data_IF_897903674012
#
_entry.id   IF_897903674012
#
_cell.length_a   1.000
_cell.length_b   1.000
_cell.length_c   1.000
_cell.angle_alpha   90.00
_cell.angle_beta   90.00
_cell.angle_gamma   90.00
#
_symmetry.space_group_name_H-M   'P 1'
#
loop_
_entity.id
_entity.type
_entity.pdbx_description
1 polymer ?
#
# COMPACT_ATOMS: atom_id res chain seq x y z
N UNK A 1 -15.72 32.44 29.44
CA UNK A 1 -14.79 33.23 28.12
C UNK A 1 -13.80 31.82 27.93
N UNK A 2 -14.44 30.66 27.83
CA UNK A 2 -13.35 28.90 27.93
C UNK A 2 -13.72 28.01 26.26
N UNK A 3 -14.37 28.99 25.10
CA UNK A 3 -14.59 28.29 23.68
C UNK A 3 -13.31 28.45 23.15
N UNK A 4 -12.23 29.13 22.92
CA UNK A 4 -10.96 29.39 21.85
C UNK A 4 -10.15 28.69 22.01
N UNK A 5 -9.54 27.34 23.39
CA UNK A 5 -8.73 26.68 23.28
C UNK A 5 -8.84 25.29 22.67
N UNK A 6 -9.94 24.78 22.38
CA UNK A 6 -10.34 23.56 21.53
C UNK A 6 -10.42 23.60 20.14
N UNK A 7 -11.03 24.90 19.66
CA UNK A 7 -10.91 25.40 18.21
C UNK A 7 -9.40 25.23 17.77
N UNK A 8 -8.77 25.78 18.63
CA UNK A 8 -7.04 25.82 17.88
C UNK A 8 -6.19 24.74 18.15
N UNK A 9 -6.46 24.12 18.86
CA UNK A 9 -6.00 22.25 18.98
C UNK A 9 -6.49 21.34 17.89
N UNK A 10 -7.95 21.53 17.60
CA UNK A 10 -8.32 20.78 16.80
C UNK A 10 -7.66 21.12 14.89
N UNK A 11 -7.76 22.47 15.53
CA UNK A 11 -6.77 23.06 13.91
C UNK A 11 -5.94 22.72 13.53
N UNK A 12 -4.79 22.91 14.84
CA UNK A 12 -3.47 22.60 14.49
C UNK A 12 -3.17 21.08 14.90
N UNK A 13 -4.00 20.10 15.02
CA UNK A 13 -3.42 18.71 14.73
C UNK A 13 -4.20 18.17 13.29
N UNK A 14 -5.24 18.75 13.11
CA UNK A 14 -5.95 18.72 11.25
C UNK A 14 -4.34 19.24 10.51
N UNK A 15 -3.55 20.05 10.87
CA UNK A 15 -2.89 20.84 9.96
C UNK A 15 -1.59 19.92 10.07
N UNK A 16 -1.37 19.12 11.26
CA UNK A 16 -0.25 18.02 11.76
C UNK A 16 -0.21 17.19 10.83
N UNK A 17 -1.42 16.44 10.73
CA UNK A 17 -1.53 15.23 9.91
C UNK A 17 -1.42 15.65 8.60
N UNK A 18 -1.50 16.92 8.25
CA UNK A 18 -0.75 17.44 6.85
C UNK A 18 0.35 18.58 6.42
N UNK A 19 1.02 18.19 7.80
CA UNK A 19 2.47 18.85 7.53
C UNK A 19 3.54 17.50 7.06
N UNK A 20 2.92 16.65 8.24
CA UNK A 20 4.06 14.81 8.26
C UNK A 20 3.60 15.04 6.41
N UNK A 21 4.44 14.09 5.55
CA UNK A 21 4.53 13.98 4.36
C UNK A 21 3.47 12.82 4.06
N UNK A 22 2.04 13.32 4.13
CA UNK A 22 0.66 12.11 3.96
C UNK A 22 0.96 11.79 2.89
N UNK A 23 1.35 10.14 2.39
CA UNK A 23 1.53 9.46 1.61
C UNK A 23 0.68 10.08 0.46
N UNK A 24 1.67 10.73 -0.29
CA UNK A 24 1.23 11.22 -1.55
C UNK A 24 1.37 10.51 -2.39
N UNK A 25 -0.49 9.70 -3.26
CA UNK A 25 -0.51 8.79 -4.29
C UNK A 25 0.56 8.79 -5.29
N UNK A 26 1.17 10.21 -5.74
CA UNK A 26 1.89 10.73 -6.61
C UNK A 26 3.50 9.91 -6.12
N UNK A 27 3.68 10.57 -4.90
CA UNK A 27 5.34 10.27 -4.84
C UNK A 27 5.52 8.58 -4.64
N UNK A 28 4.04 8.19 -3.99
CA UNK A 28 4.29 6.63 -3.85
C UNK A 28 4.48 5.61 -5.54
N UNK A 29 3.45 6.68 -6.18
CA UNK A 29 3.92 6.12 -7.30
C UNK A 29 5.14 5.91 -8.08
N UNK A 30 5.65 7.09 -8.13
CA UNK A 30 6.79 7.06 -8.55
C UNK A 30 7.97 7.11 -7.67
N UNK A 31 7.97 6.37 -6.41
CA UNK A 31 8.93 5.88 -6.29
C UNK A 31 8.54 4.42 -6.30
N UNK A 32 7.34 3.41 -6.59
CA UNK A 32 7.74 2.11 -7.25
C UNK A 32 7.81 2.20 -8.43
N UNK A 33 7.34 3.11 -9.22
CA UNK A 33 7.91 3.24 -11.11
C UNK A 33 9.38 3.12 -10.64
N UNK A 34 10.07 4.07 -9.69
CA UNK A 34 11.92 3.97 -9.50
C UNK A 34 12.71 2.69 -9.05
N UNK A 35 11.93 2.06 -8.05
CA UNK A 35 12.24 0.70 -7.32
C UNK A 35 12.03 -0.42 -8.87
N UNK A 36 10.91 -0.76 -9.25
CA UNK A 36 10.36 -1.62 -10.16
C UNK A 36 11.75 -1.51 -11.90
N UNK A 37 11.74 -0.23 -12.36
CA UNK A 37 12.99 0.00 -13.18
C UNK A 37 14.65 -0.22 -12.57
N UNK A 38 14.68 0.06 -11.48
CA UNK A 38 16.22 -0.16 -10.55
C UNK A 38 16.46 -1.10 -10.07
N UNK A 39 15.24 -2.42 -9.74
CA UNK A 39 15.20 -3.59 -9.89
C UNK A 39 15.03 -4.62 -10.51
N UNK A 40 14.96 -4.00 -11.49
CA UNK A 40 14.40 -5.19 -12.78
C UNK A 40 15.63 -6.40 -13.25
N UNK A 41 16.22 -6.13 -13.33
CA UNK A 41 17.34 -7.06 -13.63
C UNK A 41 17.62 -7.74 -12.55
N UNK A 42 17.12 -7.88 -11.16
CA UNK A 42 17.59 -8.67 -9.96
C UNK A 42 16.59 -8.95 -9.63
N UNK A 43 15.21 -8.97 -10.25
CA UNK A 43 14.01 -9.32 -9.92
C UNK A 43 13.49 -10.59 -11.07
N UNK A 44 14.32 -10.47 -12.42
CA UNK A 44 14.37 -11.17 -13.66
C UNK A 44 15.42 -12.51 -13.37
N UNK A 45 15.11 -13.46 -12.79
CA UNK A 45 16.25 -14.44 -12.22
C UNK A 45 16.40 -15.29 -12.88
N UNK A 46 16.11 -15.76 -14.22
CA UNK A 46 15.99 -16.57 -15.46
C UNK A 46 16.88 -15.04 -16.92
N UNK A 47 16.77 -14.09 -16.52
CA UNK A 47 17.25 -13.51 -17.85
C UNK A 47 16.65 -13.47 -19.10
N UNK A 48 14.69 -13.96 -18.95
CA UNK A 48 13.84 -13.86 -20.17
C UNK A 48 13.75 -12.49 -20.68
N UNK A 49 14.09 -11.74 -19.98
CA UNK A 49 13.37 -10.48 -20.08
C UNK A 49 11.98 -10.33 -19.18
N UNK A 50 11.10 -10.61 -18.67
CA UNK A 50 9.79 -10.67 -17.73
C UNK A 50 9.89 -10.93 -16.66
N UNK A 51 9.71 -10.39 -15.59
CA UNK A 51 9.67 -10.58 -14.36
C UNK A 51 8.27 -11.34 -14.18
N UNK A 52 8.24 -12.79 -13.40
CA UNK A 52 7.07 -13.23 -13.54
C UNK A 52 6.29 -13.35 -12.21
N UNK A 53 5.45 -13.70 -11.57
CA UNK A 53 5.18 -13.86 -10.38
C UNK A 53 5.76 -14.39 -9.17
N UNK A 54 6.02 -15.74 -9.58
CA UNK A 54 7.33 -16.65 -9.00
C UNK A 54 8.54 -15.84 -8.09
N UNK A 55 8.85 -15.01 -9.20
CA UNK A 55 10.49 -14.31 -9.11
C UNK A 55 9.92 -13.22 -8.05
N UNK A 56 8.77 -12.42 -8.02
CA UNK A 56 8.18 -11.59 -7.57
C UNK A 56 8.08 -12.01 -5.91
N UNK A 57 7.60 -12.83 -5.81
CA UNK A 57 7.29 -13.75 -4.52
C UNK A 57 8.57 -14.28 -4.25
N UNK A 58 9.49 -14.80 -4.81
CA UNK A 58 10.86 -14.90 -3.85
C UNK A 58 11.76 -13.58 -3.33
N UNK A 59 11.40 -12.71 -4.27
CA UNK A 59 12.20 -11.41 -3.72
C UNK A 59 11.59 -10.89 -2.70
N UNK A 60 10.19 -10.76 -2.32
CA UNK A 60 9.21 -10.66 -1.10
C UNK A 60 9.71 -11.56 -0.64
N UNK A 61 9.71 -12.88 -0.36
CA UNK A 61 10.18 -13.58 0.81
C UNK A 61 11.66 -13.21 1.06
N UNK A 62 12.44 -12.94 0.67
CA UNK A 62 14.06 -12.25 0.90
C UNK A 62 13.51 -11.46 2.66
N UNK A 63 14.51 -12.56 3.72
CA UNK A 63 14.59 -11.58 4.68
C UNK A 63 15.74 -10.68 5.02
N UNK A 64 16.36 -10.04 3.56
CA UNK A 64 17.17 -9.09 3.49
C UNK A 64 16.78 -7.90 2.92
N UNK A 65 15.27 -7.92 2.45
CA UNK A 65 14.60 -7.06 1.91
C UNK A 65 13.95 -6.08 2.64
N UNK A 66 13.89 -4.86 2.75
CA UNK A 66 13.08 -4.12 3.14
C UNK A 66 12.22 -3.96 3.36
N UNK A 67 11.21 -3.35 4.59
CA UNK A 67 10.05 -3.70 4.21
C UNK A 67 9.20 -2.21 3.16
N UNK A 68 9.75 -1.41 3.17
CA UNK A 68 9.72 -0.53 1.85
C UNK A 68 9.49 -1.51 0.57
N UNK A 69 10.89 -2.05 0.32
CA UNK A 69 10.99 -2.66 -0.92
C UNK A 69 9.83 -3.76 -0.97
N UNK A 70 9.56 -4.51 0.37
CA UNK A 70 8.49 -5.59 0.12
C UNK A 70 7.07 -5.09 0.03
N UNK A 71 6.37 -3.60 0.14
CA UNK A 71 5.53 -2.94 -0.13
C UNK A 71 5.16 -2.79 -1.82
N UNK A 72 7.02 -1.91 -2.41
CA UNK A 72 6.30 -2.34 -3.48
C UNK A 72 6.45 -3.75 -4.26
N UNK A 73 7.12 -4.60 -4.09
CA UNK A 73 7.03 -5.95 -4.86
C UNK A 73 5.56 -6.40 -4.93
N UNK A 74 4.77 -6.06 -3.63
CA UNK A 74 3.50 -6.31 -3.26
C UNK A 74 2.61 -5.83 -3.98
N UNK A 75 2.86 -3.99 -4.39
CA UNK A 75 2.08 -3.95 -5.50
C UNK A 75 2.27 -4.41 -6.72
N UNK A 76 3.85 -4.70 -7.41
CA UNK A 76 4.15 -5.62 -8.98
C UNK A 76 3.12 -6.91 -8.87
N UNK A 77 3.38 -7.82 -7.65
CA UNK A 77 2.50 -8.91 -8.08
C UNK A 77 0.72 -8.66 -8.09
N UNK A 78 0.33 -7.81 -7.38
CA UNK A 78 -1.21 -7.43 -7.42
C UNK A 78 -1.20 -6.68 -8.69
N UNK A 79 -1.01 -6.10 -9.35
CA UNK A 79 -0.80 -5.22 -10.33
C UNK A 79 -0.21 -6.22 -11.70
N UNK A 80 -0.16 -7.39 -11.56
CA UNK A 80 1.11 -8.08 -12.45
C UNK A 80 0.21 -8.19 -13.59
N UNK A 81 -1.03 -8.67 -13.54
CA UNK A 81 -2.17 -9.00 -14.86
C UNK A 81 -2.39 -7.44 -15.63
N UNK A 82 -2.27 -6.64 -14.85
CA UNK A 82 -2.92 -5.15 -15.45
C UNK A 82 -1.43 -4.79 -16.02
N UNK A 83 -0.32 -4.79 -15.23
CA UNK A 83 0.84 -4.38 -15.54
C UNK A 83 1.43 -5.29 -17.43
N UNK A 84 1.05 -6.37 -16.84
CA UNK A 84 1.59 -7.09 -18.38
C UNK A 84 0.41 -6.93 -19.47
N UNK A 85 -0.67 -6.56 -19.01
CA UNK A 85 -2.08 -5.81 -20.10
C UNK A 85 -1.73 -4.84 -21.23
N UNK A 86 -0.89 -3.68 -19.81
CA UNK A 86 -0.35 -2.62 -20.57
C UNK A 86 0.26 -2.39 -21.68
N UNK A 87 0.82 -3.44 -22.33
CA UNK A 87 1.44 -3.36 -23.85
C UNK A 87 1.05 -4.52 -24.45
N UNK A 88 0.77 -4.73 -25.74
CA UNK A 88 0.51 -6.22 -26.26
C UNK A 88 1.68 -6.61 -27.06
N UNK A 89 2.67 -7.20 -26.76
CA UNK A 89 4.00 -7.51 -27.29
C UNK A 89 3.59 -8.95 -28.49
N UNK A 90 3.22 -8.34 -29.70
CA UNK A 90 3.61 -8.90 -30.92
C UNK A 90 4.35 -9.96 -30.89
N UNK A 91 5.28 -10.66 -30.23
CA UNK A 91 6.54 -11.38 -30.46
C UNK A 91 6.32 -12.79 -29.33
N UNK A 92 5.39 -12.41 -27.91
CA UNK A 92 5.26 -13.04 -27.13
C UNK A 92 4.49 -14.01 -27.19
N UNK A 93 5.09 -15.34 -27.62
CA UNK A 93 4.05 -15.94 -27.63
C UNK A 93 2.69 -16.56 -26.44
N UNK A 94 3.25 -16.54 -25.07
CA UNK A 94 2.89 -16.48 -24.27
C UNK A 94 3.45 -15.50 -23.25
N UNK A 95 2.34 -14.63 -22.92
CA UNK A 95 2.45 -13.42 -21.53
C UNK A 95 3.09 -14.26 -20.31
N UNK A 96 4.38 -14.36 -19.86
CA UNK A 96 4.76 -14.93 -18.73
C UNK A 96 5.38 -13.68 -17.67
N UNK A 97 4.86 -12.49 -17.83
CA UNK A 97 4.65 -11.77 -16.15
C UNK A 97 4.96 -10.06 -16.88
N UNK A 98 5.91 -9.51 -16.08
CA UNK A 98 6.16 -8.01 -16.36
C UNK A 98 7.24 -7.67 -17.21
N UNK A 99 7.02 -7.11 -18.28
CA UNK A 99 8.23 -6.43 -19.34
C UNK A 99 9.00 -5.12 -19.22
N UNK A 100 10.01 -4.86 -19.74
CA UNK A 100 10.43 -3.20 -18.86
C UNK A 100 9.12 -2.49 -20.05
N UNK A 101 8.86 -2.84 -20.97
CA UNK A 101 7.77 -1.84 -21.90
C UNK A 101 6.25 -2.09 -21.28
N UNK A 102 6.08 -3.18 -20.48
CA UNK A 102 4.71 -3.53 -20.20
C UNK A 102 4.69 -2.51 -18.49
N UNK A 103 6.31 -1.61 -17.76
CA UNK A 103 6.30 -1.14 -16.57
C UNK A 103 6.08 -0.03 -17.19
N UNK A 104 6.62 0.51 -18.39
CA UNK A 104 6.49 1.88 -19.11
C UNK A 104 5.15 2.47 -19.35
N UNK A 105 4.40 1.50 -19.98
CA UNK A 105 3.17 1.65 -20.82
C UNK A 105 2.34 1.58 -19.30
N UNK A 106 2.36 1.10 -18.50
CA UNK A 106 1.58 0.95 -17.53
C UNK A 106 1.58 2.52 -16.38
N UNK A 107 2.88 2.94 -16.11
CA UNK A 107 3.10 4.18 -15.62
C UNK A 107 2.98 5.42 -16.80
N UNK A 108 2.56 5.11 -17.40
CA UNK A 108 2.48 6.65 -18.62
C UNK A 108 1.15 6.39 -18.72
N UNK A 109 0.10 5.50 -18.55
CA UNK A 109 -1.12 5.42 -18.49
C UNK A 109 -1.89 5.99 -17.11
N UNK A 110 -1.14 5.82 -16.12
CA UNK A 110 -1.42 6.00 -14.62
C UNK A 110 -0.92 7.88 -14.59
N UNK A 111 -2.11 8.67 -14.88
CA UNK A 111 -2.18 10.37 -15.02
C UNK A 111 -2.80 9.94 -13.03
N UNK A 112 -2.20 10.99 -13.07
CA UNK A 112 -2.15 11.55 -11.49
C UNK A 112 -3.19 12.67 -11.68
N UNK A 113 -4.31 12.67 -11.13
CA UNK A 113 -5.13 13.87 -11.72
C UNK A 113 -4.49 15.25 -10.25
N UNK A 114 -4.34 16.18 -10.21
CA UNK A 114 -4.48 17.47 -9.42
C UNK A 114 -5.05 16.88 -8.60
N UNK A 115 -6.20 16.57 -8.07
CA UNK A 115 -6.76 16.22 -6.67
C UNK A 115 -6.33 14.83 -6.29
N UNK A 116 -5.50 14.33 -6.50
CA UNK A 116 -4.89 13.35 -5.99
C UNK A 116 -5.32 11.70 -6.29
N UNK A 117 -6.19 11.40 -7.07
CA UNK A 117 -7.26 10.11 -7.74
C UNK A 117 -6.37 9.70 -8.44
N UNK A 118 -5.86 8.52 -8.51
CA UNK A 118 -5.66 7.76 -10.01
C UNK A 118 -6.46 7.00 -10.48
N UNK A 119 -7.11 7.63 -11.54
CA UNK A 119 -8.03 7.03 -12.51
C UNK A 119 -7.39 6.49 -13.78
N UNK A 120 -7.41 5.37 -14.24
CA UNK A 120 -7.17 5.44 -15.84
C UNK A 120 -7.40 6.54 -17.09
N UNK A 121 -6.33 6.85 -17.18
CA UNK A 121 -6.70 8.19 -18.11
C UNK A 121 -7.67 8.02 -19.64
N UNK A 122 -9.00 8.28 -20.05
CA UNK A 122 -9.75 7.86 -21.08
C UNK A 122 -8.84 8.46 -22.37
N UNK A 123 -8.10 7.62 -22.64
CA UNK A 123 -7.08 8.15 -23.99
C UNK A 123 -8.46 7.63 -24.84
N UNK A 124 -8.42 9.19 -25.92
CA UNK A 124 -9.29 8.71 -26.71
C UNK A 124 -8.71 7.90 -28.16
N UNK A 125 -9.77 6.92 -28.77
CA UNK A 125 -9.36 6.47 -29.93
C UNK A 125 -8.23 5.31 -30.54
N UNK A 126 -8.37 4.13 -30.17
CA UNK A 126 -8.16 3.42 -31.10
C UNK A 126 -6.89 2.85 -31.25
N UNK A 127 -6.15 1.59 -30.48
CA UNK A 127 -6.01 0.33 -30.45
C UNK A 127 -6.24 -0.40 -29.47
N UNK A 128 -7.39 -1.40 -29.83
CA UNK A 128 -7.16 -3.06 -29.14
C UNK A 128 -7.98 -2.74 -27.80
N UNK A 129 -9.15 -3.23 -27.27
CA UNK A 129 -10.42 -2.63 -26.20
C UNK A 129 -9.58 -4.43 -25.16
N UNK A 130 -8.69 -4.32 -24.42
CA UNK A 130 -8.40 -4.60 -23.60
C UNK A 130 -9.14 -3.66 -22.70
N UNK A 131 -10.42 -3.61 -22.21
CA UNK A 131 -10.98 -3.05 -21.04
C UNK A 131 -10.20 -3.59 -19.73
N UNK A 132 -8.89 -2.42 -19.37
CA UNK A 132 -8.34 -2.80 -17.83
C UNK A 132 -9.69 -2.60 -17.52
N UNK A 133 -9.84 -3.50 -16.22
CA UNK A 133 -10.93 -3.81 -15.35
C UNK A 133 -11.31 -2.27 -14.79
N UNK A 134 -12.00 -1.58 -15.17
CA UNK A 134 -12.36 0.00 -14.98
C UNK A 134 -12.54 0.10 -13.20
N UNK A 135 -12.20 -0.77 -12.47
CA UNK A 135 -12.12 -1.16 -11.52
C UNK A 135 -10.61 -0.48 -10.57
N UNK A 136 -10.34 0.38 -11.38
CA UNK A 136 -9.17 1.36 -10.17
C UNK A 136 -9.07 1.53 -8.84
N UNK A 137 -7.99 1.62 -8.67
CA UNK A 137 -8.14 1.12 -6.78
C UNK A 137 -9.18 2.21 -6.14
N UNK A 138 -10.01 1.35 -5.54
CA UNK A 138 -10.83 2.45 -4.86
C UNK A 138 -10.07 2.53 -3.69
N UNK A 139 -9.49 3.07 -3.66
CA UNK A 139 -8.35 3.49 -2.19
C UNK A 139 -9.40 4.08 -0.89
N UNK A 140 -10.97 4.13 -1.22
CA UNK A 140 -11.59 4.40 0.23
C UNK A 140 -11.73 2.96 0.34
N UNK A 141 -12.56 1.86 -0.82
CA UNK A 141 -12.58 0.98 -0.58
C UNK A 141 -11.45 -0.21 -0.01
N UNK A 142 -9.85 0.11 -0.15
CA UNK A 142 -9.11 -0.34 -0.05
C UNK A 142 -8.88 0.04 1.63
N UNK A 143 -9.00 0.96 2.00
CA UNK A 143 -8.71 1.60 3.37
C UNK A 143 -9.65 0.91 4.03
N UNK A 144 -11.04 0.88 3.38
CA UNK A 144 -11.68 0.36 4.51
C UNK A 144 -11.67 -1.43 4.40
N UNK A 145 -11.13 -2.16 3.68
CA UNK A 145 -11.14 -3.30 4.04
C UNK A 145 -9.79 -3.32 4.96
N UNK A 146 -9.03 -2.38 4.92
CA UNK A 146 -7.62 -2.63 6.05
C UNK A 146 -8.19 -2.20 7.72
N UNK A 147 -9.21 -1.15 7.47
CA UNK A 147 -9.87 -0.96 8.64
C UNK A 147 -10.59 -2.45 9.19
N UNK A 148 -11.42 -2.91 8.43
CA UNK A 148 -12.37 -4.45 9.07
C UNK A 148 -11.41 -4.85 8.98
N UNK A 149 -10.47 -5.70 7.96
CA UNK A 149 -9.55 -6.78 8.65
C UNK A 149 -8.97 -6.25 9.82
N UNK A 150 -8.16 -4.75 10.20
CA UNK A 150 -7.77 -4.80 11.33
C UNK A 150 -8.03 -5.41 12.49
N UNK A 151 -9.41 -4.50 12.53
CA UNK A 151 -10.57 -4.65 13.89
C UNK A 151 -10.63 -6.11 14.31
N UNK A 152 -10.84 -6.75 13.21
CA UNK A 152 -11.42 -8.07 13.01
C UNK A 152 -10.77 -9.09 13.53
N UNK A 153 -8.72 -8.95 13.03
CA UNK A 153 -8.13 -9.76 13.34
C UNK A 153 -7.11 -9.16 14.72
N UNK A 154 -7.62 -7.57 15.36
CA UNK A 154 -6.94 -7.18 16.57
C UNK A 154 -6.70 -8.35 17.57
N UNK A 155 -7.48 -8.96 18.28
CA UNK A 155 -7.28 -10.21 19.34
C UNK A 155 -7.00 -11.30 19.26
N UNK A 156 -6.39 -11.56 17.73
CA UNK A 156 -5.18 -12.30 17.59
C UNK A 156 -3.92 -12.13 17.09
N UNK A 157 -3.88 -10.91 17.19
CA UNK A 157 -2.91 -10.52 16.80
C UNK A 157 -2.03 -9.51 17.70
N UNK A 158 -3.04 -9.36 18.70
CA UNK A 158 -2.32 -9.19 20.42
C UNK A 158 -2.37 -10.25 21.13
N UNK A 159 -0.46 -10.65 21.07
CA UNK A 159 -0.46 -11.85 21.44
C UNK A 159 -0.21 -12.09 22.95
N UNK A 160 0.51 -10.40 23.37
CA UNK A 160 0.64 -10.29 24.61
C UNK A 160 -0.79 -10.08 25.31
N UNK A 161 -1.71 -9.38 24.88
CA UNK A 161 -3.41 -9.24 25.52
C UNK A 161 -3.23 -7.94 25.98
N UNK A 162 -1.79 -7.20 25.71
CA UNK A 162 -1.85 -5.83 26.30
C UNK A 162 -2.78 -4.45 26.18
N UNK A 163 -3.55 -4.82 24.72
CA UNK A 163 -4.55 -4.13 24.26
C UNK A 163 -4.31 -3.60 22.96
N UNK A 164 -2.98 -3.35 22.79
CA UNK A 164 -2.07 -2.88 21.83
C UNK A 164 -2.00 -3.68 20.75
N UNK A 165 -1.49 -3.28 19.71
CA UNK A 165 -0.74 -3.88 18.20
C UNK A 165 0.73 -3.25 18.02
N UNK A 166 1.41 -3.92 18.66
CA UNK A 166 3.12 -3.60 18.95
C UNK A 166 3.53 -3.94 17.56
N UNK A 167 5.16 -3.28 17.17
CA UNK A 167 5.50 -3.85 16.09
C UNK A 167 6.17 -5.11 16.06
N UNK A 168 6.31 -5.93 16.64
CA UNK A 168 6.73 -7.00 17.01
C UNK A 168 5.46 -8.09 15.96
N UNK A 169 4.47 -7.75 16.77
CA UNK A 169 3.44 -8.44 16.49
C UNK A 169 2.76 -8.22 15.10
N UNK A 170 2.54 -7.05 14.21
CA UNK A 170 2.29 -6.82 13.22
C UNK A 170 2.86 -7.68 12.66
N UNK A 171 5.00 -7.55 12.64
CA UNK A 171 5.37 -8.21 12.03
C UNK A 171 5.77 -9.34 12.10
N UNK A 172 5.09 -10.44 13.28
CA UNK A 172 5.03 -11.33 13.10
C UNK A 172 3.71 -12.13 13.12
N UNK A 173 2.81 -11.44 12.11
CA UNK A 173 1.46 -11.60 11.37
C UNK A 173 1.92 -11.58 10.18
N UNK A 174 2.75 -10.68 9.76
CA UNK A 174 3.07 -10.16 8.23
C UNK A 174 3.83 -11.31 8.03
N UNK A 175 4.79 -12.11 8.39
CA UNK A 175 5.61 -13.04 8.21
C UNK A 175 4.91 -14.35 8.50
N UNK A 176 3.84 -14.59 8.40
CA UNK A 176 3.23 -15.85 9.22
C UNK A 176 2.84 -16.19 7.58
N UNK A 177 2.76 -17.71 7.53
CA UNK A 177 3.16 -18.30 6.15
C UNK A 177 1.32 -18.92 5.92
N UNK A 178 0.33 -18.98 6.85
CA UNK A 178 -1.02 -18.77 6.67
C UNK A 178 -1.75 -17.53 6.53
N UNK A 179 -0.91 -16.39 6.52
CA UNK A 179 -1.80 -15.05 6.32
C UNK A 179 -1.50 -14.96 5.15
N UNK A 180 -2.89 -14.49 4.09
CA UNK A 180 -3.01 -14.13 2.38
C UNK A 180 -2.17 -12.92 2.58
N UNK A 181 -1.75 -13.01 0.43
CA UNK A 181 -1.41 -11.78 0.37
C UNK A 181 -1.89 -10.73 0.51
N UNK A 182 -3.32 -10.55 0.46
CA UNK A 182 -4.03 -9.68 0.91
C UNK A 182 -4.05 -9.13 2.21
N UNK A 183 -4.24 -10.02 2.92
CA UNK A 183 -3.87 -9.68 4.73
C UNK A 183 -2.41 -9.51 5.34
N UNK A 184 -1.19 -9.64 4.21
CA UNK A 184 0.04 -9.03 4.15
C UNK A 184 0.07 -8.20 4.10
N UNK A 185 -0.40 -7.02 2.96
CA UNK A 185 -0.51 -5.84 2.32
C UNK A 185 -1.27 -5.27 3.79
N UNK A 186 -2.39 -5.51 4.33
CA UNK A 186 -3.08 -4.85 5.24
C UNK A 186 -2.52 -4.58 6.20
N UNK A 187 -1.60 -5.49 6.70
CA UNK A 187 -0.08 -5.05 7.80
C UNK A 187 1.01 -4.78 7.30
N UNK A 188 1.58 -4.74 6.30
CA UNK A 188 2.77 -4.01 5.93
C UNK A 188 1.86 -2.82 5.95
N UNK A 189 0.76 -2.22 5.51
CA UNK A 189 0.48 -0.53 5.94
C UNK A 189 0.27 -0.43 7.56
N UNK A 190 -0.49 -0.92 8.39
CA UNK A 190 -0.10 -0.32 9.41
C UNK A 190 1.43 -0.45 10.03
N UNK A 191 2.15 -1.53 9.90
CA UNK A 191 3.46 -1.14 10.20
C UNK A 191 4.30 0.19 9.45
N UNK A 192 3.70 0.10 8.28
CA UNK A 192 4.53 1.40 7.85
C UNK A 192 3.63 3.00 8.40
N UNK A 193 2.57 2.68 8.82
CA UNK A 193 1.99 4.11 9.79
C UNK A 193 1.80 3.62 11.03
N UNK A 194 2.46 2.95 11.89
CA UNK A 194 2.60 2.52 13.12
C UNK A 194 2.33 3.50 14.01
N UNK A 195 2.97 4.37 13.81
CA UNK A 195 3.48 5.73 14.49
C UNK A 195 2.69 7.14 14.45
N UNK A 196 2.01 6.89 13.45
CA UNK A 196 0.63 8.43 12.47
C UNK A 196 -0.47 7.32 13.22
N UNK A 197 -1.06 6.04 13.26
CA UNK A 197 -1.75 5.33 13.69
C UNK A 197 -2.14 5.86 14.83
N UNK A 198 -0.71 5.41 15.86
CA UNK A 198 -1.02 5.68 17.51
C UNK A 198 -0.51 6.62 17.93
N UNK A 199 -0.61 7.80 16.92
CA UNK A 199 -0.72 9.40 17.70
C UNK A 199 -2.35 9.77 17.01
N UNK A 200 -3.39 9.01 16.33
CA UNK A 200 -5.04 9.66 16.00
C UNK A 200 -5.14 9.68 17.46
N UNK A 201 -5.14 8.74 18.26
CA UNK A 201 -6.04 8.72 19.37
C UNK A 201 -5.23 9.41 20.78
N UNK A 202 -5.29 10.00 21.63
CA UNK A 202 -4.52 10.29 22.40
C UNK A 202 -5.42 9.33 23.70
N UNK A 203 -4.51 8.10 24.43
CA UNK A 203 -4.97 7.93 25.22
C UNK A 203 -4.09 7.61 26.57
N UNK A 204 -4.45 8.63 27.25
CA UNK A 204 -3.33 9.72 28.54
C UNK A 204 -2.79 8.51 29.60
N UNK A 205 -3.42 7.25 28.95
CA UNK A 205 -3.27 6.27 30.23
C UNK A 205 -2.02 5.28 29.80
N UNK A 206 -1.81 5.24 28.20
CA UNK A 206 -1.03 4.31 27.50
C UNK A 206 0.46 4.70 27.39
N UNK A 207 1.24 3.72 27.73
CA UNK A 207 2.68 4.13 27.78
C UNK A 207 2.92 4.48 26.54
N UNK A 208 4.17 5.41 26.07
CA UNK A 208 4.63 5.69 24.79
C UNK A 208 5.02 4.65 24.35
N UNK A 209 4.67 4.35 22.85
CA UNK A 209 5.09 3.52 22.17
C UNK A 209 4.40 2.03 22.28
N UNK A 210 3.63 2.17 23.36
CA UNK A 210 2.44 0.84 23.16
C UNK A 210 1.88 0.41 21.90
N UNK A 211 1.85 0.91 20.95
CA UNK A 211 1.51 0.19 19.57
C UNK A 211 0.41 1.18 19.22
N UNK A 212 -0.38 0.15 18.22
CA UNK A 212 -1.59 0.53 17.75
C UNK A 212 -3.07 -0.13 18.42
N UNK A 213 -3.71 0.75 19.44
CA UNK A 213 -4.96 0.36 20.17
C UNK A 213 -6.16 0.71 19.09
N UNK A 214 -7.35 -0.24 19.21
CA UNK A 214 -8.49 0.00 18.75
C UNK A 214 -9.25 1.30 18.03
N UNK A 215 -8.76 2.21 19.31
CA UNK A 215 -9.20 3.54 19.35
C UNK A 215 -8.27 4.32 18.50
N UNK A 216 -7.16 4.28 18.20
CA UNK A 216 -6.25 4.95 17.46
C UNK A 216 -6.79 4.31 16.06
N UNK A 217 -6.66 3.24 15.51
CA UNK A 217 -7.83 2.71 13.97
C UNK A 217 -8.43 3.31 14.08
N UNK A 218 -9.84 3.66 15.07
CA UNK A 218 -10.94 4.33 14.30
C UNK A 218 -10.92 5.38 14.18
N UNK A 219 -9.93 5.97 14.89
CA UNK A 219 -9.94 7.63 14.54
C UNK A 219 -8.40 8.17 13.33
N UNK A 220 -7.86 7.57 13.06
CA UNK A 220 -7.23 7.31 11.68
C UNK A 220 -8.07 7.41 10.81
N UNK A 221 -8.52 6.10 10.80
CA UNK A 221 -9.85 5.60 9.82
C UNK A 221 -10.76 6.62 9.74
N UNK A 222 -11.44 7.21 10.16
CA UNK A 222 -12.76 8.61 10.38
C UNK A 222 -11.75 9.45 9.74
N UNK A 223 -10.33 9.92 10.21
CA UNK A 223 -9.74 11.42 9.86
C UNK A 223 -9.60 11.17 8.51
N UNK A 224 -9.18 10.09 8.29
CA UNK A 224 -8.83 9.96 6.31
C UNK A 224 -10.10 10.39 6.18
N UNK A 225 -11.33 10.30 6.00
CA UNK A 225 -13.00 10.94 5.71
C UNK A 225 -13.58 9.77 4.83
N UNK A 226 -12.70 8.23 4.64
CA UNK A 226 -13.15 6.87 4.44
C UNK A 226 -14.63 6.72 4.29
#
# INVERSE_FOLDING_TARGET
MTGTSQQQAEQSQTAWLRSQDGICVKTSLNDIKVFAYGAYDSLDLDGDGFVTQTELSNAFTDPTAGWREKSFLLFLIRRIEDISAAYEEEWAAEKRGISRVDLQEYFEQIEVREDGTCEAAPRAEAWKKVPIPSGGINLSQTFQDIHEYALKTFDSMDQDGDGFLSRQELQNAATDELTGWREKSFLIFLLRNIEAISKAYDEHWAPENAGISRMDLQEYFRLLKI
#
